data_IF_539401637733
#
_entry.id   IF_539401637733
#
_cell.length_a   1.000
_cell.length_b   1.000
_cell.length_c   1.000
_cell.angle_alpha   90.00
_cell.angle_beta   90.00
_cell.angle_gamma   90.00
#
_symmetry.space_group_name_H-M   'P 1'
#
loop_
_entity.id
_entity.type
_entity.pdbx_description
1 polymer ?
#
# COMPACT_ATOMS: atom_id res chain seq x y z
N UNK A 1 5.19 -39.46 -6.67
CA UNK A 1 4.11 -38.82 -5.65
C UNK A 1 5.00 -37.66 -4.95
N UNK A 2 5.56 -37.11 -4.92
CA UNK A 2 6.74 -35.85 -4.51
C UNK A 2 6.36 -34.55 -5.60
N UNK A 3 6.17 -35.01 -6.81
CA UNK A 3 5.55 -34.05 -7.89
C UNK A 3 4.68 -33.24 -7.78
N UNK A 4 3.82 -34.21 -7.22
CA UNK A 4 2.02 -34.20 -7.34
C UNK A 4 1.94 -33.08 -5.99
N UNK A 5 2.64 -33.41 -5.39
CA UNK A 5 3.04 -32.29 -3.93
C UNK A 5 3.20 -31.01 -3.94
N UNK A 6 3.98 -30.89 -5.16
CA UNK A 6 4.88 -29.77 -5.39
C UNK A 6 4.26 -28.91 -6.36
N UNK A 7 3.45 -29.04 -6.90
CA UNK A 7 2.42 -28.80 -8.27
C UNK A 7 1.71 -28.05 -7.28
N UNK A 8 1.07 -29.06 -6.57
CA UNK A 8 -0.31 -28.52 -5.41
C UNK A 8 -0.02 -27.59 -4.67
N UNK A 9 1.07 -27.66 -4.09
CA UNK A 9 1.83 -26.66 -3.22
C UNK A 9 2.30 -24.96 -4.07
N UNK A 10 2.48 -25.31 -5.31
CA UNK A 10 2.72 -24.11 -6.45
C UNK A 10 1.41 -23.45 -7.31
N UNK A 11 0.13 -24.16 -7.54
CA UNK A 11 -0.57 -24.05 -8.34
C UNK A 11 -2.36 -24.33 -7.91
N UNK A 12 -1.85 -25.10 -6.90
CA UNK A 12 -3.28 -25.48 -6.16
C UNK A 12 -3.50 -26.63 -6.31
N UNK A 13 -4.86 -27.04 -5.53
CA UNK A 13 -5.64 -28.23 -4.99
C UNK A 13 -5.91 -28.97 -7.14
N UNK A 14 -6.47 -28.16 -8.01
CA UNK A 14 -6.40 -28.52 -9.38
C UNK A 14 -5.34 -28.43 -9.88
N UNK A 15 -4.08 -28.59 -9.40
CA UNK A 15 -2.78 -28.69 -10.15
C UNK A 15 -2.49 -29.98 -10.06
N UNK A 16 -3.31 -30.70 -9.15
CA UNK A 16 -2.44 -32.33 -8.65
C UNK A 16 -2.47 -33.31 -10.18
N UNK A 17 -3.91 -32.66 -10.59
CA UNK A 17 -4.52 -33.66 -11.86
C UNK A 17 -4.33 -33.63 -13.22
N UNK A 18 -3.50 -31.99 -13.29
CA UNK A 18 -3.03 -31.31 -14.23
C UNK A 18 -1.68 -32.25 -14.61
N UNK A 19 -1.58 -32.27 -16.54
CA UNK A 19 -0.39 -32.39 -16.85
C UNK A 19 0.72 -31.32 -16.78
N UNK A 20 1.92 -31.46 -16.82
CA UNK A 20 2.68 -30.71 -17.00
C UNK A 20 2.70 -29.76 -18.45
N UNK A 21 1.91 -30.33 -19.19
CA UNK A 21 1.73 -29.64 -20.38
C UNK A 21 0.78 -28.69 -20.10
N UNK A 22 -0.21 -28.70 -19.74
CA UNK A 22 -1.53 -27.93 -19.36
C UNK A 22 -1.01 -27.03 -18.66
N UNK A 23 -0.20 -27.21 -17.37
CA UNK A 23 0.59 -26.51 -16.09
C UNK A 23 1.37 -25.36 -17.17
N UNK A 24 2.47 -25.91 -18.20
CA UNK A 24 3.01 -24.53 -18.64
C UNK A 24 2.36 -24.00 -19.36
N UNK A 25 1.25 -24.69 -20.45
CA UNK A 25 0.49 -23.69 -21.27
C UNK A 25 -0.22 -22.50 -20.72
N UNK A 26 -0.41 -22.82 -19.22
CA UNK A 26 -1.67 -21.83 -18.51
C UNK A 26 -0.77 -20.74 -17.64
N UNK A 27 0.75 -21.58 -17.61
CA UNK A 27 1.69 -20.66 -17.01
C UNK A 27 2.13 -19.43 -18.16
N UNK A 28 2.41 -20.17 -19.44
CA UNK A 28 2.64 -18.88 -20.22
C UNK A 28 1.69 -17.47 -20.73
N UNK A 29 0.07 -18.48 -20.63
CA UNK A 29 -0.60 -17.39 -20.94
C UNK A 29 -0.53 -16.18 -20.16
N UNK A 30 -0.74 -16.96 -18.15
CA UNK A 30 -0.18 -16.02 -17.27
C UNK A 30 0.91 -15.05 -17.52
N UNK A 31 1.65 -15.28 -17.69
CA UNK A 31 2.80 -14.41 -17.79
C UNK A 31 2.82 -13.47 -18.91
N UNK A 32 2.24 -13.49 -20.27
CA UNK A 32 1.69 -12.79 -21.23
C UNK A 32 0.36 -11.73 -20.77
N UNK A 33 -0.57 -12.30 -20.23
CA UNK A 33 -1.27 -11.08 -19.41
C UNK A 33 -0.58 -10.06 -18.54
N UNK A 34 -0.98 -9.11 -18.74
CA UNK A 34 -0.66 -7.56 -18.00
C UNK A 34 -1.49 -7.89 -16.93
N UNK A 35 -1.39 -8.78 -15.55
CA UNK A 35 -1.82 -8.61 -14.61
C UNK A 35 -2.02 -7.19 -13.79
N UNK A 36 -3.08 -6.68 -13.83
CA UNK A 36 -3.33 -5.61 -13.23
C UNK A 36 -3.98 -5.80 -11.58
N UNK A 37 -2.93 -5.79 -10.81
CA UNK A 37 -2.84 -5.97 -9.56
C UNK A 37 -4.21 -5.36 -8.39
N UNK A 38 -4.99 -5.87 -7.83
CA UNK A 38 -6.23 -5.80 -7.14
C UNK A 38 -6.27 -3.95 -6.62
N UNK A 39 -4.84 -4.33 -6.08
CA UNK A 39 -4.41 -3.01 -5.48
C UNK A 39 -3.52 -1.88 -5.78
N UNK A 40 -4.31 -1.26 -6.50
CA UNK A 40 -4.08 0.30 -6.98
C UNK A 40 -2.57 0.53 -7.76
N UNK A 41 -2.19 0.47 -9.05
CA UNK A 41 -1.42 1.10 -9.53
C UNK A 41 -1.33 2.26 -9.74
N UNK A 42 -0.03 2.89 -9.83
CA UNK A 42 0.44 4.34 -9.80
C UNK A 42 -0.95 4.83 -10.88
N UNK A 43 -1.50 5.56 -9.84
CA UNK A 43 -2.82 6.76 -10.47
C UNK A 43 -2.20 7.51 -11.51
N UNK A 44 -2.61 7.48 -13.14
CA UNK A 44 -1.77 8.80 -13.61
C UNK A 44 -2.11 10.00 -13.54
N UNK A 45 -0.92 11.04 -13.22
CA UNK A 45 -1.14 12.41 -12.84
C UNK A 45 -0.90 12.56 -11.30
N UNK A 46 -0.61 11.18 -10.44
CA UNK A 46 0.19 11.17 -9.33
C UNK A 46 1.16 11.35 -8.61
N UNK A 47 1.56 12.63 -8.52
CA UNK A 47 3.05 13.52 -8.31
C UNK A 47 3.29 13.44 -6.86
N UNK A 48 4.40 12.76 -6.49
CA UNK A 48 4.88 13.14 -5.05
C UNK A 48 5.63 14.30 -5.15
N UNK A 49 5.01 15.05 -3.81
CA UNK A 49 6.50 16.31 -3.75
C UNK A 49 7.44 15.48 -2.69
N UNK A 50 8.31 16.12 -2.41
CA UNK A 50 10.16 16.24 -1.59
C UNK A 50 9.19 17.10 -0.75
N UNK A 51 8.52 16.46 0.75
CA UNK A 51 8.36 17.43 1.29
C UNK A 51 9.06 17.64 2.99
N UNK A 52 9.50 18.28 3.44
CA UNK A 52 10.31 18.45 4.38
C UNK A 52 9.45 17.94 5.59
N UNK A 53 9.23 17.08 6.42
CA UNK A 53 8.16 17.09 7.39
C UNK A 53 9.38 17.16 8.78
N UNK A 54 10.46 17.33 8.62
CA UNK A 54 11.23 18.22 9.85
C UNK A 54 11.17 19.53 10.07
N UNK A 55 11.07 20.57 8.96
CA UNK A 55 10.80 21.93 9.07
C UNK A 55 9.10 21.93 8.91
N UNK A 56 8.15 21.18 8.56
CA UNK A 56 6.87 21.10 8.75
C UNK A 56 6.83 20.87 10.29
N UNK A 57 6.86 19.85 11.15
CA UNK A 57 7.65 19.53 12.34
C UNK A 57 7.37 20.74 13.25
N UNK A 58 8.72 21.14 13.06
CA UNK A 58 9.67 22.24 13.90
C UNK A 58 8.76 23.86 13.95
N UNK A 59 7.76 24.08 12.53
CA UNK A 59 7.10 25.33 12.29
C UNK A 59 5.78 24.76 13.06
N UNK A 60 4.92 23.74 13.13
CA UNK A 60 3.60 23.10 13.62
C UNK A 60 4.02 23.32 15.20
N UNK A 61 5.08 23.00 15.56
CA UNK A 61 5.72 23.14 17.07
C UNK A 61 5.52 24.98 17.47
N UNK A 62 6.21 25.25 16.86
CA UNK A 62 6.19 26.88 17.20
C UNK A 62 4.77 27.43 17.36
N UNK A 63 4.23 27.52 15.96
CA UNK A 63 2.98 27.75 15.80
C UNK A 63 1.71 27.40 17.10
N UNK A 64 2.09 26.49 17.72
CA UNK A 64 1.07 25.91 18.86
C UNK A 64 1.33 25.25 19.74
N UNK A 65 2.28 24.76 20.44
CA UNK A 65 2.60 24.41 21.71
C UNK A 65 3.99 25.08 22.01
N UNK A 66 4.39 25.92 21.43
CA UNK A 66 5.46 26.86 22.70
C UNK A 66 4.99 27.49 23.58
N UNK A 67 5.49 28.18 24.57
CA UNK A 67 5.22 28.97 25.73
C UNK A 67 4.24 29.95 25.05
N UNK A 68 4.95 31.16 24.22
CA UNK A 68 4.51 32.12 23.46
C UNK A 68 3.71 31.54 21.73
N UNK A 69 3.03 30.81 21.72
CA UNK A 69 2.60 30.31 20.02
C UNK A 69 2.01 31.52 19.62
N UNK A 70 2.73 31.57 17.64
CA UNK A 70 1.66 32.62 17.49
C UNK A 70 0.09 32.39 17.78
N UNK A 71 -0.26 31.07 17.41
CA UNK A 71 -1.74 31.07 17.91
C UNK A 71 -2.03 30.55 18.81
N UNK A 72 -2.97 31.47 19.63
CA UNK A 72 -3.67 31.21 21.00
C UNK A 72 -4.32 30.02 21.16
N UNK A 73 -4.38 29.39 21.98
CA UNK A 73 -5.79 28.61 22.50
C UNK A 73 -6.88 28.78 21.98
N UNK A 74 -7.43 30.21 21.72
CA UNK A 74 -8.92 30.25 21.00
C UNK A 74 -8.49 30.08 19.45
N UNK A 75 -7.41 30.63 19.25
CA UNK A 75 -7.03 29.83 17.59
C UNK A 75 -7.25 28.62 17.37
N UNK A 76 -7.10 27.36 17.76
CA UNK A 76 -7.16 26.31 18.07
C UNK A 76 -8.38 26.24 17.50
N UNK A 77 -8.67 25.82 16.30
CA UNK A 77 -9.97 25.30 15.98
C UNK A 77 -10.17 24.21 16.22
N UNK A 78 -10.85 24.08 17.23
CA UNK A 78 -12.11 22.83 17.51
C UNK A 78 -11.97 21.80 15.96
N UNK A 79 -11.48 20.97 15.90
CA UNK A 79 -11.53 20.33 14.89
C UNK A 79 -11.04 18.49 15.76
N UNK A 80 -10.38 18.50 16.88
CA UNK A 80 -10.76 17.69 17.75
C UNK A 80 -11.33 17.69 19.23
N UNK A 81 -12.61 17.33 19.27
CA UNK A 81 -12.97 17.44 20.57
C UNK A 81 -12.74 16.08 21.29
N UNK A 82 -11.58 16.65 21.71
CA UNK A 82 -11.89 15.60 23.01
C UNK A 82 -12.64 15.78 23.93
N UNK A 83 -13.50 14.85 23.65
CA UNK A 83 -14.49 14.18 24.38
C UNK A 83 -13.74 14.21 25.54
N UNK A 84 -13.78 14.62 26.78
CA UNK A 84 -13.58 14.61 28.55
C UNK A 84 -14.79 13.12 28.79
#
# INVERSE_FOLDING_TARGET
>A
MAWSYVKMSMFGIAAAYLRDDDIMATVAVLVQTPQKHPWGGSVLGHKTYKRDRVAADWQLNQDYFVEHPLYNKEHFRRRYNLLA
#
